data_IF_871140382293
#
_entry.id   IF_871140382293
#
_cell.length_a   1.000
_cell.length_b   1.000
_cell.length_c   1.000
_cell.angle_alpha   90.00
_cell.angle_beta   90.00
_cell.angle_gamma   90.00
#
_symmetry.space_group_name_H-M   'P 1'
#
loop_
_entity.id
_entity.type
_entity.pdbx_description
1 polymer ?
#
# COMPACT_ATOMS: atom_id res chain seq x y z
N UNK A 1 -11.03 4.50 -15.76
CA UNK A 1 -10.23 4.41 -15.03
C UNK A 1 -10.32 3.52 -14.02
N UNK A 2 -10.01 2.39 -13.43
CA UNK A 2 -10.11 1.57 -12.08
C UNK A 2 -9.15 0.79 -11.85
N UNK A 3 -8.99 1.22 -10.64
CA UNK A 3 -7.59 0.14 -9.82
C UNK A 3 -8.36 -1.72 -9.58
N UNK A 4 -7.99 -2.45 -10.60
CA UNK A 4 -8.77 -3.46 -10.43
C UNK A 4 -7.69 -5.00 -10.14
N UNK A 5 -6.75 -4.93 -9.79
CA UNK A 5 -6.05 -5.97 -9.21
C UNK A 5 -5.83 -5.73 -7.40
N UNK A 6 -5.59 -6.88 -7.04
CA UNK A 6 -5.26 -7.07 -5.58
C UNK A 6 -3.97 -6.84 -5.39
N UNK A 7 -3.34 -6.32 -4.61
CA UNK A 7 -1.80 -6.11 -4.68
C UNK A 7 -1.51 -7.17 -3.94
N UNK A 8 -0.04 -7.52 -4.87
CA UNK A 8 0.43 -8.54 -4.16
C UNK A 8 1.62 -7.96 -2.87
N UNK A 9 1.93 -8.43 -1.91
CA UNK A 9 3.05 -8.26 -0.38
C UNK A 9 3.60 -8.93 -0.55
N UNK A 10 5.10 -8.31 -0.32
CA UNK A 10 6.13 -9.06 -0.43
C UNK A 10 6.63 -9.31 1.07
N UNK A 11 7.19 -9.76 2.24
CA UNK A 11 7.49 -9.79 3.11
C UNK A 11 8.82 -11.29 3.63
N UNK A 12 9.50 -10.71 4.52
CA UNK A 12 10.62 -11.75 4.34
C UNK A 12 10.80 -13.00 4.80
N UNK A 13 9.47 -13.31 5.48
CA UNK A 13 9.29 -14.53 6.01
C UNK A 13 8.03 -15.31 5.33
N UNK A 14 8.24 -16.50 4.99
CA UNK A 14 6.36 -17.04 4.57
C UNK A 14 5.60 -17.00 5.44
N UNK A 15 5.98 -17.27 6.62
CA UNK A 15 5.47 -16.87 8.43
C UNK A 15 5.71 -16.26 9.59
N UNK A 16 5.74 -14.77 9.31
CA UNK A 16 6.02 -14.07 10.24
C UNK A 16 5.28 -14.14 11.21
N UNK A 17 6.16 -14.19 12.68
CA UNK A 17 5.44 -14.22 14.39
C UNK A 17 3.86 -13.17 14.28
N UNK A 18 4.09 -12.29 13.72
CA UNK A 18 2.97 -11.34 13.78
C UNK A 18 1.62 -12.14 12.91
N UNK A 19 1.76 -12.58 11.88
CA UNK A 19 0.98 -13.77 11.15
C UNK A 19 -0.02 -15.17 11.87
N UNK A 20 0.88 -15.26 13.28
CA UNK A 20 0.43 -16.45 13.76
C UNK A 20 -1.07 -16.63 13.95
N UNK A 21 -1.66 -17.63 13.57
CA UNK A 21 -3.16 -18.06 13.41
C UNK A 21 -3.57 -17.55 11.92
N UNK A 22 -2.96 -16.77 11.59
CA UNK A 22 -3.71 -16.40 10.24
C UNK A 22 -3.71 -16.85 9.51
N UNK A 23 -4.84 -17.33 8.29
CA UNK A 23 -4.93 -17.49 7.42
C UNK A 23 -4.82 -16.68 5.81
N UNK A 24 -3.51 -17.18 5.52
CA UNK A 24 -3.18 -16.28 4.40
C UNK A 24 -3.63 -16.33 3.28
N UNK A 25 -5.18 -16.96 2.64
CA UNK A 25 -6.11 -17.29 2.13
C UNK A 25 -7.56 -16.06 2.55
N UNK A 26 -7.47 -15.34 3.59
CA UNK A 26 -8.42 -14.46 4.25
C UNK A 26 -7.91 -13.51 3.97
N UNK A 27 -6.49 -13.01 3.94
CA UNK A 27 -5.76 -11.85 3.08
C UNK A 27 -6.56 -11.36 1.80
N UNK A 28 -6.78 -9.82 1.32
CA UNK A 28 -6.89 -9.49 0.36
C UNK A 28 -5.87 -9.07 -0.50
N UNK A 29 -4.90 -9.00 -0.22
CA UNK A 29 -3.57 -9.42 -1.10
C UNK A 29 -2.94 -10.64 -1.35
N UNK A 30 -2.07 -10.26 -2.27
CA UNK A 30 -1.58 -12.06 -2.98
C UNK A 30 -0.53 -12.16 -1.75
N UNK A 31 -0.08 -12.86 -0.98
CA UNK A 31 1.12 -12.67 -0.08
C UNK A 31 1.70 -13.69 -0.51
N UNK A 32 3.47 -13.06 -0.39
CA UNK A 32 4.43 -13.74 -1.10
C UNK A 32 5.36 -13.58 -0.22
N UNK A 33 6.64 -14.56 0.67
CA UNK A 33 7.58 -14.27 0.89
C UNK A 33 9.17 -14.36 -0.06
N UNK A 34 9.94 -13.53 -0.16
CA UNK A 34 11.24 -13.10 -0.25
C UNK A 34 12.17 -12.87 0.83
N UNK A 35 13.62 -12.77 1.05
CA UNK A 35 14.17 -12.52 1.89
C UNK A 35 14.67 -11.32 2.31
N UNK A 36 14.83 -10.54 1.13
CA UNK A 36 14.78 -9.53 0.86
C UNK A 36 13.78 -8.79 0.85
N UNK A 37 12.49 -8.71 1.40
CA UNK A 37 11.15 -8.55 1.65
C UNK A 37 10.93 -7.40 0.31
N UNK A 38 11.62 -7.78 -0.95
CA UNK A 38 11.67 -7.10 -2.10
C UNK A 38 11.05 -7.53 -3.71
N UNK A 39 10.53 -6.92 -4.30
CA UNK A 39 9.84 -7.50 -5.68
C UNK A 39 11.19 -8.00 -6.37
N UNK A 40 11.08 -8.81 -6.59
CA UNK A 40 12.17 -9.95 -8.23
C UNK A 40 11.25 -9.78 -8.92
N UNK A 41 11.92 -10.06 -10.76
CA UNK A 41 11.84 -9.95 -12.04
C UNK A 41 10.81 -11.06 -11.79
N UNK A 42 10.85 -12.10 -10.96
CA UNK A 42 10.63 -13.34 -11.21
C UNK A 42 9.27 -13.36 -10.44
N UNK A 43 8.87 -12.87 -9.24
CA UNK A 43 7.76 -12.54 -8.55
C UNK A 43 6.84 -12.04 -9.38
N UNK A 44 7.10 -10.94 -9.62
CA UNK A 44 6.45 -9.61 -10.67
C UNK A 44 5.58 -10.62 -12.20
N UNK A 45 6.36 -11.39 -12.85
CA UNK A 45 5.90 -12.08 -13.70
C UNK A 45 4.77 -13.24 -13.14
N UNK A 46 5.44 -13.76 -12.00
CA UNK A 46 4.56 -14.39 -11.33
C UNK A 46 3.17 -14.33 -10.95
N UNK A 47 3.28 -12.92 -10.33
CA UNK A 47 2.15 -12.00 -10.14
C UNK A 47 1.14 -11.63 -11.43
N UNK A 48 1.95 -11.42 -12.84
CA UNK A 48 0.84 -10.66 -13.77
C UNK A 48 0.48 -11.99 -14.29
N UNK A 49 0.55 -13.75 -14.20
CA UNK A 49 0.75 -14.50 -14.74
C UNK A 49 -0.63 -15.39 -13.79
N UNK A 50 -0.47 -15.16 -12.66
CA UNK A 50 -1.45 -16.12 -11.99
C UNK A 50 -2.37 -15.29 -11.11
N UNK A 51 -2.05 -13.47 -11.11
CA UNK A 51 -3.31 -12.99 -10.54
C UNK A 51 -3.46 -12.15 -11.33
N UNK A 52 -2.72 -10.86 -12.22
CA UNK A 52 -3.03 -9.37 -12.16
C UNK A 52 -3.81 -10.05 -13.85
N UNK A 53 -3.51 -11.04 -14.67
CA UNK A 53 -3.92 -11.25 -15.92
C UNK A 53 -5.77 -11.93 -15.58
N UNK A 54 -5.24 -13.14 -14.81
CA UNK A 54 -6.76 -13.53 -14.82
C UNK A 54 -7.72 -12.66 -13.95
N UNK A 55 -7.48 -11.73 -13.13
CA UNK A 55 -8.02 -10.55 -12.86
C UNK A 55 -8.79 -9.63 -13.35
N UNK A 56 -7.83 -9.08 -14.10
CA UNK A 56 -8.51 -8.09 -15.46
C UNK A 56 -9.39 -8.79 -16.23
N UNK A 57 -9.40 -10.60 -16.74
CA UNK A 57 -10.19 -10.98 -17.32
C UNK A 57 -11.35 -11.41 -16.61
N UNK A 58 -11.12 -11.67 -15.81
CA UNK A 58 -12.82 -11.74 -15.30
C UNK A 58 -13.26 -10.66 -14.78
N UNK A 59 -12.81 -9.34 -14.66
CA UNK A 59 -13.06 -7.84 -14.73
C UNK A 59 -13.75 -7.73 -15.86
N UNK A 60 -12.81 -7.81 -17.22
CA UNK A 60 -13.83 -7.39 -18.27
C UNK A 60 -15.36 -8.49 -18.73
N UNK A 61 -14.77 -9.60 -18.36
CA UNK A 61 -16.03 -10.42 -18.62
C UNK A 61 -17.21 -10.08 -18.13
N UNK A 62 -17.17 -9.50 -16.36
CA UNK A 62 -17.94 -8.79 -15.27
C UNK A 62 -18.71 -8.04 -15.97
N UNK A 63 -18.15 -7.12 -16.44
CA UNK A 63 -18.48 -5.61 -16.85
C UNK A 63 -18.93 -5.75 -18.49
N UNK A 64 -18.97 -6.86 -18.77
CA UNK A 64 -19.70 -7.09 -20.64
C UNK A 64 -18.55 -5.96 -21.38
N UNK A 65 -17.08 -6.13 -21.11
CA UNK A 65 -16.36 -5.65 -22.12
C UNK A 65 -15.26 -6.30 -22.72
N UNK A 66 -14.32 -5.95 -23.74
CA UNK A 66 -13.52 -6.40 -24.70
C UNK A 66 -12.64 -6.74 -23.33
N UNK A 67 -11.86 -7.96 -23.44
CA UNK A 67 -10.35 -8.26 -22.78
C UNK A 67 -9.21 -7.64 -23.13
N UNK A 68 -8.94 -6.45 -23.16
CA UNK A 68 -7.95 -5.60 -23.87
C UNK A 68 -7.88 -4.68 -22.69
N UNK A 69 -6.63 -4.44 -21.90
CA UNK A 69 -6.44 -3.62 -20.60
C UNK A 69 -5.14 -2.92 -21.12
N UNK A 70 -4.76 -1.91 -20.86
CA UNK A 70 -3.59 -1.21 -20.26
C UNK A 70 -3.03 -1.00 -18.89
N UNK A 71 -2.30 -1.60 -18.36
CA UNK A 71 -1.70 -1.51 -16.88
C UNK A 71 -0.77 -0.64 -17.08
N UNK A 72 -0.65 0.62 -16.51
CA UNK A 72 0.54 1.11 -16.05
C UNK A 72 1.57 1.13 -15.22
N UNK A 73 2.32 0.86 -14.80
CA UNK A 73 3.44 0.07 -13.99
C UNK A 73 4.84 1.15 -13.47
N UNK A 74 5.13 1.36 -12.37
CA UNK A 74 6.18 1.71 -11.67
C UNK A 74 7.46 1.90 -12.73
N UNK A 75 8.63 2.34 -12.32
CA UNK A 75 9.68 2.07 -13.29
C UNK A 75 10.46 1.57 -11.76
N UNK A 76 10.32 0.37 -11.51
CA UNK A 76 11.14 0.10 -10.70
C UNK A 76 12.05 -1.19 -11.24
N UNK A 77 13.81 -1.56 -10.60
CA UNK A 77 14.50 -1.77 -11.01
C UNK A 77 14.27 -3.68 -11.03
N UNK A 78 13.26 -3.88 -10.27
CA UNK A 78 12.38 -5.68 -10.05
C UNK A 78 11.47 -5.97 -11.68
N UNK A 79 11.17 -4.86 -12.29
CA UNK A 79 10.36 -5.47 -13.22
C UNK A 79 11.02 -5.41 -14.40
N UNK A 80 10.46 -6.67 -14.96
CA UNK A 80 10.91 -6.82 -16.40
C UNK A 80 10.97 -6.58 -17.66
N UNK A 81 11.89 -6.20 -18.75
CA UNK A 81 11.78 -5.55 -19.57
C UNK A 81 10.50 -6.36 -20.82
N UNK A 82 10.43 -7.91 -20.64
CA UNK A 82 9.84 -8.47 -21.69
C UNK A 82 8.06 -8.60 -20.92
N UNK A 83 7.92 -7.62 -19.89
CA UNK A 83 6.47 -8.11 -19.16
C UNK A 83 5.21 -7.67 -20.72
N UNK A 84 5.65 -6.93 -21.50
CA UNK A 84 4.73 -6.79 -22.66
C UNK A 84 4.21 -8.49 -23.34
N UNK A 85 5.08 -9.47 -23.43
CA UNK A 85 5.09 -10.32 -23.29
C UNK A 85 4.51 -11.78 -23.12
N UNK A 86 3.88 -11.22 -21.68
CA UNK A 86 3.32 -12.40 -20.83
C UNK A 86 1.87 -12.37 -21.15
N UNK A 87 1.39 -11.17 -21.98
CA UNK A 87 -0.01 -11.48 -22.41
C UNK A 87 -0.43 -10.82 -23.56
N UNK A 88 -1.04 -11.31 -24.38
CA UNK A 88 -1.28 -10.56 -25.66
C UNK A 88 -2.20 -9.82 -25.60
N UNK A 89 -3.25 -9.99 -24.56
CA UNK A 89 -4.55 -8.94 -23.91
C UNK A 89 -4.49 -7.98 -23.19
N UNK A 90 -3.04 -8.43 -22.42
CA UNK A 90 -3.02 -6.60 -20.89
C UNK A 90 -1.08 -6.33 -22.10
N UNK A 91 -1.25 -5.22 -21.97
CA UNK A 91 0.06 -4.23 -22.15
C UNK A 91 0.45 -3.78 -21.04
N UNK A 92 1.23 -3.55 -20.71
CA UNK A 92 2.35 -3.09 -19.73
C UNK A 92 3.56 -2.23 -20.28
N UNK A 93 2.73 -0.73 -19.38
CA UNK A 93 3.64 0.75 -19.74
C UNK A 93 4.57 0.83 -18.31
N UNK A 94 5.45 1.01 -18.51
CA UNK A 94 6.72 1.48 -16.79
C UNK A 94 6.28 3.07 -17.29
N UNK A 95 6.26 3.85 -16.10
CA UNK A 95 5.98 5.18 -16.32
C UNK A 95 7.43 6.05 -16.52
N UNK A 96 8.10 7.10 -16.70
CA UNK A 96 9.27 7.36 -16.77
C UNK A 96 9.58 7.43 -15.42
N UNK A 97 11.19 7.48 -15.04
CA UNK A 97 12.01 7.55 -13.98
C UNK A 97 11.05 8.90 -13.29
N UNK A 98 10.84 8.63 -11.90
CA UNK A 98 11.00 10.10 -10.65
C UNK A 98 9.85 10.96 -11.15
N UNK A 99 8.52 9.70 -12.11
CA UNK A 99 6.91 10.61 -12.34
C UNK A 99 5.82 9.93 -11.13
N UNK A 100 6.71 8.84 -10.50
CA UNK A 100 6.16 8.51 -9.79
C UNK A 100 4.70 9.42 -9.10
N UNK A 101 5.69 10.09 -8.19
CA UNK A 101 4.62 11.32 -7.71
C UNK A 101 3.62 12.04 -7.93
N UNK A 102 4.13 12.39 -9.46
CA UNK A 102 2.93 12.60 -10.61
C UNK A 102 2.08 11.94 -11.13
N UNK A 103 2.15 11.00 -11.55
CA UNK A 103 1.74 10.25 -12.31
C UNK A 103 0.58 8.79 -12.00
N UNK A 104 1.60 9.14 -10.74
CA UNK A 104 0.90 7.55 -9.88
C UNK A 104 -0.19 7.56 -9.05
N UNK A 105 -1.02 6.82 -9.54
CA UNK A 105 -2.85 7.29 -8.63
C UNK A 105 -2.02 6.68 -7.03
N UNK A 106 -1.28 6.03 -6.93
CA UNK A 106 -0.52 5.28 -5.37
C UNK A 106 -0.26 6.47 -5.27
N UNK A 107 0.92 7.26 -5.53
CA UNK A 107 1.15 8.71 -4.42
C UNK A 107 0.38 9.68 -4.28
N UNK A 108 -0.57 9.82 -5.51
CA UNK A 108 -1.32 11.16 -5.66
C UNK A 108 -2.83 11.09 -4.44
N UNK A 109 -2.79 9.88 -3.53
CA UNK A 109 -3.95 9.49 -3.05
C UNK A 109 -3.93 8.13 -2.57
N UNK A 110 -3.61 7.03 -2.76
CA UNK A 110 -4.23 6.05 -2.43
C UNK A 110 -2.90 5.61 -0.91
N UNK A 111 -2.05 6.14 -0.71
CA UNK A 111 -1.19 5.99 0.24
C UNK A 111 -1.80 6.92 1.17
N UNK A 112 -2.04 8.14 0.91
CA UNK A 112 -2.44 9.25 2.21
C UNK A 112 -3.70 8.93 2.73
N UNK A 113 -4.76 8.49 1.94
CA UNK A 113 -5.84 8.11 2.23
C UNK A 113 -5.77 7.28 3.10
N UNK A 114 -4.55 5.91 2.72
CA UNK A 114 -4.59 4.74 3.55
C UNK A 114 -3.89 5.40 5.01
N UNK A 115 -3.33 6.24 4.86
CA UNK A 115 -2.18 6.42 5.95
C UNK A 115 -3.31 7.52 6.95
N UNK A 116 -4.30 7.76 6.75
CA UNK A 116 -5.44 8.80 7.26
C UNK A 116 -6.34 7.73 7.98
N UNK A 117 -6.98 6.79 7.50
CA UNK A 117 -7.95 5.93 7.99
C UNK A 117 -6.77 5.14 9.10
N UNK A 118 -6.06 4.50 8.76
CA UNK A 118 -5.21 3.75 9.57
C UNK A 118 -4.78 4.62 10.73
N UNK A 119 -4.88 5.65 10.54
CA UNK A 119 -3.93 6.71 11.95
C UNK A 119 -5.24 6.65 12.43
N UNK A 120 -6.46 7.49 12.26
CA UNK A 120 -7.36 7.27 12.40
C UNK A 120 -8.46 6.66 13.62
N UNK A 121 -8.22 5.48 13.04
CA UNK A 121 -8.46 3.91 13.59
C UNK A 121 -7.46 3.57 14.77
N UNK A 122 -6.11 3.26 14.98
CA UNK A 122 -5.38 3.33 15.34
C UNK A 122 -5.70 4.11 16.93
N UNK A 123 -5.64 5.60 16.76
CA UNK A 123 -6.10 6.57 17.65
C UNK A 123 -7.48 6.30 18.25
N UNK A 124 -8.38 5.61 17.79
CA UNK A 124 -10.15 5.34 18.58
C UNK A 124 -9.56 3.87 19.56
N UNK A 125 -8.77 2.93 18.80
CA UNK A 125 -8.73 2.17 19.37
C UNK A 125 -7.61 1.92 20.48
N UNK A 126 -6.87 3.12 20.22
CA UNK A 126 -5.94 3.88 21.91
C UNK A 126 -6.98 3.93 22.83
N UNK A 127 -7.76 4.85 22.68
CA UNK A 127 -8.46 5.88 23.29
C UNK A 127 -9.43 4.49 24.60
N UNK A 128 -10.16 3.82 23.31
CA UNK A 128 -10.93 2.69 23.70
C UNK A 128 -10.35 2.00 24.61
N UNK A 129 -9.35 1.62 24.23
CA UNK A 129 -8.17 -0.06 25.29
C UNK A 129 -7.49 0.94 26.12
N UNK A 130 -7.17 2.18 26.27
CA UNK A 130 -6.27 2.94 26.86
C UNK A 130 -7.31 3.80 28.27
N UNK A 131 -8.68 3.97 28.26
CA UNK A 131 -9.24 4.32 29.02
C UNK A 131 -9.87 4.21 30.32
N UNK A 132 -9.46 4.00 31.66
CA UNK A 132 -10.10 3.50 32.88
C UNK A 132 -8.31 3.02 33.49
N UNK A 133 -8.65 3.03 35.08
CA UNK A 133 -7.75 2.85 35.46
C UNK A 133 -7.22 1.70 35.76
N UNK A 134 -7.82 0.48 35.35
CA UNK A 134 -7.18 -1.00 35.05
C UNK A 134 -6.78 -0.87 33.68
N UNK A 135 -6.84 -0.30 33.05
CA UNK A 135 -6.51 -0.29 31.71
C UNK A 135 -4.81 -0.56 30.87
N UNK A 136 -4.57 -1.20 30.19
CA UNK A 136 -2.89 -1.40 29.75
C UNK A 136 -2.48 0.09 29.34
N UNK A 137 -1.27 0.33 29.16
CA UNK A 137 -0.80 1.48 28.84
C UNK A 137 -0.59 1.49 27.82
N UNK A 138 -0.37 2.77 26.79
CA UNK A 138 -0.51 2.97 25.85
C UNK A 138 1.26 1.99 24.80
N UNK A 139 2.07 1.78 25.73
CA UNK A 139 3.31 0.84 25.27
C UNK A 139 2.76 -0.12 25.17
N UNK A 140 2.23 -0.76 25.88
CA UNK A 140 1.57 -2.63 26.35
C UNK A 140 0.62 -2.47 24.82
N UNK A 141 -0.08 -1.28 24.63
CA UNK A 141 -1.40 -1.27 23.46
C UNK A 141 -0.65 -1.71 22.29
N UNK A 142 0.11 -0.80 22.10
CA UNK A 142 1.16 -0.82 20.85
C UNK A 142 1.67 -1.97 20.86
N UNK A 143 2.04 -2.83 21.33
CA UNK A 143 2.91 -4.09 21.27
C UNK A 143 1.73 -4.80 21.32
N UNK A 144 0.65 -4.82 21.67
CA UNK A 144 -0.46 -5.51 21.55
C UNK A 144 -0.86 -5.08 19.62
N UNK A 145 -1.10 -4.23 19.41
CA UNK A 145 -1.72 -3.89 18.49
C UNK A 145 -0.75 -4.70 17.21
N UNK A 146 0.87 -4.38 17.22
CA UNK A 146 1.94 -5.05 16.44
C UNK A 146 1.45 -6.31 15.51
N UNK A 147 0.81 -7.30 16.77
CA UNK A 147 0.33 -8.79 16.52
C UNK A 147 -1.15 -8.66 15.78
N UNK A 148 -1.87 -7.28 16.18
CA UNK A 148 -3.23 -7.30 15.41
C UNK A 148 -3.25 -6.88 14.29
N UNK A 149 -2.13 -6.38 13.71
CA UNK A 149 -1.62 -5.68 12.23
C UNK A 149 -2.31 -6.53 11.29
N UNK A 150 -2.25 -7.83 11.04
CA UNK A 150 -2.99 -8.49 10.08
C UNK A 150 -3.85 -8.51 10.04
N UNK A 151 -5.35 -8.83 10.77
CA UNK A 151 -6.14 -9.29 10.67
C UNK A 151 -7.16 -7.85 10.50
N UNK A 152 -6.97 -6.54 10.74
CA UNK A 152 -7.95 -5.60 11.03
C UNK A 152 -7.50 -4.32 9.28
N UNK A 153 -6.49 -4.82 9.40
CA UNK A 153 -6.07 -4.15 7.89
C UNK A 153 -7.00 -4.41 6.65
N UNK A 154 -6.80 -5.44 6.96
CA UNK A 154 -8.16 -6.44 5.67
C UNK A 154 -9.00 -5.28 5.06
N UNK A 155 -9.80 -4.72 6.19
CA UNK A 155 -11.05 -4.06 5.42
C UNK A 155 -10.86 -2.27 5.04
N UNK A 156 -9.35 -2.25 5.43
CA UNK A 156 -8.97 -1.14 5.15
C UNK A 156 -8.75 -0.93 3.47
N UNK A 157 -7.91 -1.82 3.26
CA UNK A 157 -7.55 -1.66 1.49
C UNK A 157 -9.15 -1.81 0.73
N UNK A 158 -9.89 -2.64 1.58
CA UNK A 158 -11.48 -2.96 0.98
C UNK A 158 -12.25 -1.69 0.61
N UNK A 159 -12.14 -0.47 1.79
CA UNK A 159 -12.68 0.82 1.83
C UNK A 159 -12.20 1.89 0.64
N UNK A 160 -10.37 1.61 0.23
CA UNK A 160 -10.32 2.80 -0.33
C UNK A 160 -10.12 2.03 -1.67
N UNK A 161 -11.04 0.53 -1.60
CA UNK A 161 -10.84 -0.09 -3.01
C UNK A 161 -12.51 0.67 -3.68
N UNK A 162 -13.44 1.64 -2.68
CA UNK A 162 -14.30 1.90 -2.84
C UNK A 162 -14.56 2.97 -4.29
N UNK A 163 -15.48 2.36 -5.75
CA UNK A 163 -15.30 3.01 -6.62
C UNK A 163 -15.30 4.92 -6.39
N UNK A 164 -15.88 5.29 -5.10
CA UNK A 164 -15.66 6.91 -5.02
C UNK A 164 -14.19 7.12 -5.06
N UNK A 165 -13.68 6.47 -3.91
CA UNK A 165 -12.56 6.92 -3.20
C UNK A 165 -11.73 7.02 -4.53
N UNK A 166 -11.71 5.88 -5.22
CA UNK A 166 -10.65 5.92 -6.40
C UNK A 166 -11.13 6.38 -7.76
N UNK A 167 -12.12 6.93 -7.71
CA UNK A 167 -12.74 8.13 -8.59
C UNK A 167 -12.07 9.49 -8.45
N UNK A 168 -11.80 9.76 -6.86
CA UNK A 168 -11.82 11.23 -6.61
C UNK A 168 -10.09 11.26 -7.27
N UNK A 169 -9.19 9.71 -6.90
CA UNK A 169 -8.08 9.82 -7.20
C UNK A 169 -7.44 9.99 -8.87
N UNK A 170 -8.06 9.30 -9.03
CA UNK A 170 -8.00 9.16 -10.84
C UNK A 170 -8.52 10.70 -11.24
N UNK A 171 -9.76 11.19 -11.02
CA UNK A 171 -9.74 12.58 -11.17
C UNK A 171 -8.73 13.47 -11.25
N UNK A 172 -7.89 13.67 -10.24
CA UNK A 172 -6.83 14.20 -10.00
C UNK A 172 -5.36 13.57 -11.23
N UNK A 173 -5.47 12.86 -11.82
CA UNK A 173 -4.19 12.67 -12.77
C UNK A 173 -5.09 12.94 -14.18
N UNK A 174 -6.24 12.49 -14.27
CA UNK A 174 -7.28 13.11 -15.29
C UNK A 174 -8.61 12.90 -15.05
N UNK A 175 -9.49 14.06 -15.60
CA UNK A 175 -11.12 14.35 -15.33
C UNK A 175 -11.23 13.53 -16.64
N UNK A 176 -11.12 13.44 -17.96
CA UNK A 176 -11.19 12.58 -18.82
C UNK A 176 -11.68 11.19 -18.21
N UNK A 177 -10.59 10.26 -17.70
CA UNK A 177 -10.58 9.05 -17.20
C UNK A 177 -11.24 8.37 -16.10
N UNK A 178 -12.30 9.62 -15.91
CA UNK A 178 -13.42 9.33 -14.56
C UNK A 178 -14.98 9.43 -15.43
N UNK A 179 -15.35 7.82 -15.22
CA UNK A 179 -16.82 7.92 -15.48
C UNK A 179 -17.83 8.29 -14.96
N UNK A 180 -19.17 9.31 -14.93
CA UNK A 180 -19.94 9.66 -14.09
C UNK A 180 -20.59 8.75 -13.13
N UNK A 181 -19.47 8.79 -11.80
CA UNK A 181 -20.31 9.08 -10.46
C UNK A 181 -20.10 10.14 -9.63
N UNK A 182 -21.22 10.61 -8.98
CA UNK A 182 -20.78 11.97 -8.26
C UNK A 182 -19.42 11.44 -7.62
N UNK A 183 -18.22 11.90 -7.86
CA UNK A 183 -17.11 11.33 -6.76
C UNK A 183 -17.45 11.91 -5.63
N UNK A 184 -18.01 10.28 -4.57
CA UNK A 184 -18.21 11.12 -2.84
C UNK A 184 -16.54 11.56 -2.54
N UNK A 185 -16.61 12.47 -1.64
CA UNK A 185 -15.91 13.29 -1.25
C UNK A 185 -15.22 11.92 -0.35
N UNK A 186 -13.49 12.04 -1.08
CA UNK A 186 -12.74 11.23 -0.87
C UNK A 186 -12.57 11.86 0.75
N UNK A 187 -12.31 10.65 1.86
CA UNK A 187 -12.60 10.98 3.11
C UNK A 187 -10.87 11.17 3.59
N UNK A 188 -9.95 11.49 2.76
CA UNK A 188 -8.87 12.66 2.69
C UNK A 188 -8.88 13.96 3.21
N UNK A 189 -10.00 14.69 2.92
CA UNK A 189 -10.66 15.83 3.69
C UNK A 189 -10.56 16.63 4.58
N UNK A 190 -10.47 18.01 4.77
CA UNK A 190 -9.97 18.32 6.08
C UNK A 190 -11.00 17.74 7.16
N UNK A 191 -11.44 17.52 6.96
CA UNK A 191 -12.59 16.84 8.18
C UNK A 191 -11.79 15.83 8.87
N UNK A 192 -11.46 14.90 7.82
CA UNK A 192 -10.65 13.61 8.45
C UNK A 192 -9.36 14.07 8.99
N UNK A 193 -8.58 14.84 8.88
CA UNK A 193 -7.13 15.23 9.49
C UNK A 193 -7.74 15.92 10.36
N UNK A 194 -8.59 16.92 10.60
CA UNK A 194 -9.28 17.40 11.85
C UNK A 194 -9.76 16.38 13.29
N UNK A 195 -10.42 15.60 12.56
CA UNK A 195 -10.28 14.26 13.24
C UNK A 195 -9.79 13.59 13.95
N UNK A 196 -8.39 13.08 13.63
CA UNK A 196 -7.25 12.23 13.44
C UNK A 196 -6.41 14.13 14.76
N UNK A 197 -6.69 14.48 14.26
CA UNK A 197 -6.04 15.95 15.45
C UNK A 197 -6.68 15.51 16.51
N UNK A 198 -7.50 15.91 16.60
CA UNK A 198 -8.55 15.78 17.97
C UNK A 198 -8.75 14.44 18.56
N UNK A 199 -7.94 13.56 17.93
CA UNK A 199 -8.12 11.76 18.80
C UNK A 199 -6.61 11.95 19.07
N UNK A 200 -5.58 12.81 18.30
CA UNK A 200 -3.85 12.60 18.92
C UNK A 200 -4.45 13.22 20.18
N UNK A 201 -5.19 14.63 20.25
CA UNK A 201 -4.79 15.60 21.40
C UNK A 201 -5.56 14.61 22.70
N UNK A 202 -6.46 13.81 22.02
CA UNK A 202 -7.19 12.94 23.62
C UNK A 202 -6.37 12.34 24.24
N UNK A 203 -5.67 11.80 22.69
CA UNK A 203 -4.25 10.60 23.25
C UNK A 203 -3.48 10.89 24.16
N UNK A 204 -2.88 12.07 24.74
CA UNK A 204 -1.89 13.22 24.93
C UNK A 204 -0.80 13.17 24.34
N UNK A 205 -1.24 12.89 22.58
CA UNK A 205 0.26 13.05 21.60
C UNK A 205 0.14 14.66 21.34
N UNK A 206 1.17 15.29 22.36
CA UNK A 206 1.63 16.44 21.98
C UNK A 206 2.30 16.60 20.72
N UNK A 207 2.22 17.98 20.15
CA UNK A 207 3.00 17.63 18.90
C UNK A 207 2.39 17.52 17.42
N UNK A 208 1.49 16.55 17.55
CA UNK A 208 0.60 16.24 16.23
C UNK A 208 -0.98 17.34 15.97
N UNK A 209 -0.48 18.35 15.88
CA UNK A 209 -1.15 19.72 14.74
C UNK A 209 -1.60 19.48 13.57
N UNK A 210 -2.87 19.34 13.12
CA UNK A 210 -3.00 19.21 11.97
C UNK A 210 -2.02 19.27 10.54
N UNK A 211 -1.06 20.25 10.48
CA UNK A 211 0.02 20.61 9.96
C UNK A 211 1.17 19.58 10.01
N UNK A 212 1.27 18.90 11.25
CA UNK A 212 2.08 17.55 11.55
C UNK A 212 1.68 16.38 11.38
N UNK A 213 0.31 16.25 11.07
CA UNK A 213 -0.08 15.24 10.23
C UNK A 213 -0.57 15.31 8.91
N UNK A 214 -0.61 16.38 8.29
CA UNK A 214 -0.75 16.85 6.91
C UNK A 214 1.00 16.01 6.63
N UNK A 215 1.94 16.58 7.07
CA UNK A 215 3.45 15.88 6.42
C UNK A 215 3.60 14.81 6.53
N UNK A 216 3.38 14.34 7.75
CA UNK A 216 2.89 12.37 7.99
C UNK A 216 2.18 11.58 7.22
N UNK A 217 1.40 12.40 6.78
CA UNK A 217 -0.01 11.90 5.54
C UNK A 217 1.17 11.73 4.23
N UNK A 218 1.62 13.17 4.34
CA UNK A 218 2.30 13.62 2.43
C UNK A 218 3.99 13.03 3.00
N UNK A 219 4.79 12.35 4.00
CA UNK A 219 5.91 12.47 3.47
C UNK A 219 6.45 11.39 2.38
N UNK A 220 5.82 10.87 2.06
CA UNK A 220 6.85 9.93 0.97
C UNK A 220 7.19 10.85 -0.13
N UNK A 221 7.15 12.34 -0.17
CA UNK A 221 7.27 12.78 -1.43
C UNK A 221 8.92 12.57 -1.97
N UNK A 222 9.71 12.29 -1.05
CA UNK A 222 10.91 12.52 -1.10
C UNK A 222 11.37 10.71 -1.53
N UNK A 223 11.59 10.46 -3.01
CA UNK A 223 12.02 8.75 -3.84
C UNK A 223 13.58 9.30 -2.79
N UNK A 224 14.25 7.81 -2.64
CA UNK A 224 15.45 7.40 -2.46
C UNK A 224 16.40 7.68 -3.33
N UNK A 225 17.23 8.53 -2.97
CA UNK A 225 18.18 8.20 -4.45
C UNK A 225 18.57 7.32 -4.86
N UNK A 226 19.59 7.45 -5.87
CA UNK A 226 19.91 6.45 -6.45
C UNK A 226 21.07 5.96 -6.05
N UNK A 227 22.09 7.14 -5.44
CA UNK A 227 23.26 6.75 -4.05
C UNK A 227 22.14 6.12 -2.41
N UNK A 228 21.23 6.29 -2.33
CA UNK A 228 20.45 6.06 -1.05
C UNK A 228 20.40 4.72 -1.33
N UNK A 229 19.99 3.92 -2.77
CA UNK A 229 19.68 2.86 -3.27
C UNK A 229 20.90 1.93 -3.12
N UNK A 230 22.28 2.63 -4.01
CA UNK A 230 23.51 2.29 -4.04
C UNK A 230 23.98 1.59 -2.62
N UNK A 231 23.89 2.01 -1.47
CA UNK A 231 24.50 2.60 -0.60
C UNK A 231 23.74 1.46 0.38
N UNK A 232 22.28 1.27 0.12
CA UNK A 232 21.76 0.04 0.79
C UNK A 232 22.44 -1.20 0.21
N UNK A 233 22.67 -1.68 -1.22
CA UNK A 233 23.18 -2.59 -1.89
C UNK A 233 24.65 -2.22 -1.60
N UNK A 234 25.19 -1.95 -1.68
CA UNK A 234 26.67 -1.84 -0.65
C UNK A 234 26.55 -2.44 0.44
N UNK A 235 25.87 -2.09 1.50
CA UNK A 235 25.66 -2.46 3.03
C UNK A 235 25.19 -3.45 2.87
N UNK A 236 24.22 -4.38 2.01
CA UNK A 236 23.73 -5.92 1.83
C UNK A 236 25.12 -6.67 1.07
N UNK A 237 25.52 -6.33 0.14
CA UNK A 237 27.31 -6.97 -0.20
C UNK A 237 28.01 -7.01 1.20
N UNK A 238 28.32 -6.22 1.84
CA UNK A 238 29.43 -6.12 3.24
C UNK A 238 28.70 -7.53 3.97
N UNK A 239 27.25 -7.70 3.99
CA UNK A 239 26.45 -8.32 5.12
C UNK A 239 26.84 -10.23 4.39
N UNK A 240 27.03 -10.05 3.28
CA UNK A 240 26.73 -11.60 2.52
C UNK A 240 28.06 -11.97 3.22
N UNK A 241 29.29 -11.39 2.88
CA UNK A 241 30.66 -11.80 3.56
C UNK A 241 30.89 -12.07 4.83
N UNK A 242 30.28 -11.10 5.97
CA UNK A 242 30.71 -11.80 7.17
C UNK A 242 29.66 -12.69 7.81
N UNK A 243 28.81 -13.65 6.81
CA UNK A 243 27.99 -14.76 7.21
C UNK A 243 27.97 -15.73 6.92
N UNK A 244 29.75 -15.47 5.95
CA UNK A 244 30.41 -16.46 5.68
C UNK A 244 31.58 -16.79 5.92
N UNK A 245 31.68 -16.45 7.05
CA UNK A 245 33.19 -16.58 7.78
C UNK A 245 32.92 -17.18 9.66
N UNK A 246 31.41 -17.81 9.67
CA UNK A 246 31.29 -18.20 11.03
C UNK A 246 31.22 -20.00 10.73
N UNK A 247 31.75 -20.85 10.74
CA UNK A 247 31.50 -22.17 10.47
C UNK A 247 33.01 -22.43 11.95
#
# INVERSE_FOLDING_TARGET
CKWLFQNQTIYQSENPKAMKGCSKNQLPVHWRANKKAWMTASLFQNWVSTCATPEIKAYCNKENINFKALALVDNAPGHPVYVDELSENVKYKFLPPNTTSAIQPTDQGVISTFKSYYLRRALKLLLSETAGQDKPTMLKFWDKVQHYKSHKNYFRFVEIRKPSCMNGIWCKIGSGCVHRIRAAKVDGTPAVRHEISNLARESNFEGMEENGINELLTSYKQELSNEELLQLELQFENEEDDSGRSI
#
